data_IF_418326585361
#
_entry.id   IF_418326585361
#
_cell.length_a   1.000
_cell.length_b   1.000
_cell.length_c   1.000
_cell.angle_alpha   90.00
_cell.angle_beta   90.00
_cell.angle_gamma   90.00
#
_symmetry.space_group_name_H-M   'P 1'
#
loop_
_entity.id
_entity.type
_entity.pdbx_description
1 polymer ?
#
# COMPACT_ATOMS: atom_id res chain seq x y z
N UNK A 1 9.13 -0.55 -13.52
CA UNK A 1 7.64 -1.10 -12.84
C UNK A 1 7.41 -2.02 -12.37
N UNK A 2 7.54 -2.78 -11.38
CA UNK A 2 6.53 -3.32 -11.20
C UNK A 2 5.30 -3.23 -10.03
N UNK A 3 4.72 -4.29 -9.79
CA UNK A 3 3.55 -4.25 -9.20
C UNK A 3 2.59 -5.33 -8.43
N UNK A 4 2.38 -4.96 -6.90
CA UNK A 4 1.39 -5.66 -6.09
C UNK A 4 0.59 -5.38 -5.96
N UNK A 5 -1.01 -6.27 -6.25
CA UNK A 5 -2.49 -6.37 -5.93
C UNK A 5 -2.87 -6.50 -4.05
N UNK A 6 -3.48 -5.56 -4.04
CA UNK A 6 -4.13 -5.89 -2.41
C UNK A 6 -5.79 -6.23 -2.51
N UNK A 7 -6.15 -6.27 -1.64
CA UNK A 7 -7.78 -6.09 -1.23
C UNK A 7 -7.80 -5.26 0.00
N UNK A 8 -9.09 -5.40 0.47
CA UNK A 8 -9.37 -4.72 1.65
C UNK A 8 -9.72 -5.67 2.81
N UNK A 9 -9.21 -7.23 2.42
CA UNK A 9 -8.79 -7.98 3.70
C UNK A 9 -7.71 -8.43 3.66
N UNK A 10 -7.27 -7.68 2.83
CA UNK A 10 -5.46 -7.78 3.37
C UNK A 10 -4.89 -6.46 3.93
N UNK A 11 -5.62 -5.76 4.81
CA UNK A 11 -5.64 -4.56 5.57
C UNK A 11 -6.08 -5.33 7.26
N UNK A 12 -4.52 -4.83 7.93
CA UNK A 12 -4.87 -5.10 9.40
C UNK A 12 -4.44 -3.86 10.32
N UNK A 13 -6.07 -3.83 11.23
CA UNK A 13 -6.07 -2.62 12.36
C UNK A 13 -5.18 -2.42 13.05
N UNK A 14 -4.09 -1.29 13.30
CA UNK A 14 -3.51 -0.93 13.84
C UNK A 14 -3.72 -0.50 15.65
N UNK A 15 -3.07 -0.26 16.07
CA UNK A 15 -2.97 0.31 17.85
C UNK A 15 -3.39 1.89 17.38
N UNK A 16 -3.42 2.49 16.66
CA UNK A 16 -3.75 4.21 16.07
C UNK A 16 -5.07 3.45 15.81
N UNK A 17 -6.12 2.66 15.44
CA UNK A 17 -7.30 2.54 14.57
C UNK A 17 -6.95 2.85 13.09
N UNK A 18 -6.20 2.82 13.00
CA UNK A 18 -5.97 3.49 11.22
C UNK A 18 -5.39 1.30 10.47
N UNK A 19 -6.17 1.56 9.09
CA UNK A 19 -5.84 0.46 8.81
C UNK A 19 -4.65 0.50 8.22
N UNK A 20 -3.33 -0.34 8.12
CA UNK A 20 -2.48 -0.58 7.22
C UNK A 20 -2.18 -1.60 6.15
N UNK A 21 -1.71 -1.73 5.23
CA UNK A 21 -0.75 -3.01 4.70
C UNK A 21 0.75 -3.15 5.09
N UNK A 22 1.72 -4.24 5.33
CA UNK A 22 2.54 -4.44 5.65
C UNK A 22 3.71 -4.68 4.34
N UNK A 23 4.15 -4.42 4.18
CA UNK A 23 5.50 -4.81 2.75
C UNK A 23 6.51 -4.85 3.62
N UNK A 24 7.52 -5.75 3.08
CA UNK A 24 8.68 -6.28 3.30
C UNK A 24 10.07 -5.23 2.17
N UNK A 25 11.13 -4.80 2.76
CA UNK A 25 12.30 -3.89 2.07
C UNK A 25 12.52 -5.11 0.46
N UNK A 26 12.11 -6.49 0.84
CA UNK A 26 12.58 -7.35 0.02
C UNK A 26 11.35 -7.43 -1.15
N UNK A 27 9.71 -7.15 -0.94
CA UNK A 27 8.83 -7.05 -1.89
C UNK A 27 8.74 -5.96 -2.77
N UNK A 28 9.66 -5.03 -2.18
CA UNK A 28 9.55 -3.70 -2.97
C UNK A 28 10.45 -2.91 -3.16
N UNK A 29 12.14 -3.31 -2.76
CA UNK A 29 13.23 -3.16 -3.01
C UNK A 29 13.36 -1.60 -2.18
N UNK A 30 14.55 -1.74 -1.71
CA UNK A 30 14.97 -0.66 -1.24
C UNK A 30 15.42 0.96 -1.65
N UNK A 31 14.34 1.64 -0.88
CA UNK A 31 14.67 2.94 -1.47
C UNK A 31 13.83 3.43 -3.15
N UNK A 32 12.52 2.57 -3.15
CA UNK A 32 12.03 2.35 -3.85
C UNK A 32 10.94 3.55 -3.92
N UNK A 33 10.07 4.43 -5.26
CA UNK A 33 9.44 5.26 -5.31
C UNK A 33 8.12 4.37 -5.25
N UNK A 34 7.02 4.53 -4.15
CA UNK A 34 5.97 4.03 -4.04
C UNK A 34 4.33 5.09 -4.68
N UNK A 35 3.85 4.21 -5.05
CA UNK A 35 2.49 4.99 -5.88
C UNK A 35 1.41 4.38 -5.61
N UNK A 36 0.53 4.28 -5.04
CA UNK A 36 -0.35 3.47 -4.48
C UNK A 36 -1.89 3.73 -5.64
N UNK A 37 -2.28 2.94 -6.15
CA UNK A 37 -3.59 3.60 -6.89
C UNK A 37 -4.95 2.43 -5.96
N UNK A 38 -6.03 2.91 -5.64
CA UNK A 38 -7.24 2.27 -5.67
C UNK A 38 -8.11 1.59 -6.73
N UNK A 39 -8.83 0.63 -6.79
CA UNK A 39 -9.33 0.14 -7.98
C UNK A 39 -10.78 0.63 -7.44
N UNK A 40 -11.57 1.31 -8.52
CA UNK A 40 -12.59 1.81 -8.59
C UNK A 40 -13.86 0.51 -8.60
N UNK A 41 -15.25 1.16 -8.68
CA UNK A 41 -16.41 0.05 -9.09
C UNK A 41 -16.65 -0.63 -10.21
N UNK A 42 -16.07 0.82 -11.53
CA UNK A 42 -16.43 0.19 -12.61
C UNK A 42 -14.66 -0.44 -12.99
N UNK A 43 -13.93 -0.65 -12.34
CA UNK A 43 -12.73 -1.41 -12.43
C UNK A 43 -11.53 -0.39 -12.86
N UNK A 44 -11.87 0.87 -13.16
CA UNK A 44 -10.56 1.67 -13.35
C UNK A 44 -9.61 1.98 -12.12
N UNK A 45 -8.47 2.26 -12.03
CA UNK A 45 -7.42 2.53 -11.24
C UNK A 45 -7.33 4.30 -10.92
N UNK A 46 -7.31 4.70 -9.54
CA UNK A 46 -6.73 5.97 -9.49
C UNK A 46 -5.50 6.32 -8.42
N UNK A 47 -4.78 7.28 -8.49
CA UNK A 47 -3.76 7.36 -7.63
C UNK A 47 -3.87 8.01 -6.06
N UNK A 48 -3.90 7.59 -5.56
CA UNK A 48 -4.58 7.57 -3.84
C UNK A 48 -3.48 8.32 -3.17
N UNK A 49 -3.39 9.51 -2.30
CA UNK A 49 -2.43 9.62 -1.08
C UNK A 49 -2.31 8.45 0.13
N UNK A 50 -1.22 8.68 0.69
CA UNK A 50 -1.39 7.43 1.60
C UNK A 50 0.11 7.42 2.46
N UNK A 51 0.05 7.55 4.02
CA UNK A 51 0.56 7.77 5.17
C UNK A 51 1.82 6.90 5.13
N UNK A 52 2.86 6.70 4.49
CA UNK A 52 3.93 5.54 4.54
C UNK A 52 4.91 5.94 5.35
N UNK A 53 5.11 4.66 6.08
CA UNK A 53 5.97 5.10 7.22
C UNK A 53 6.94 3.46 6.97
N UNK A 54 8.64 3.97 7.01
CA UNK A 54 9.68 2.62 6.93
C UNK A 54 9.88 2.57 8.30
N UNK A 55 10.16 1.15 8.60
CA UNK A 55 10.67 1.14 9.89
C UNK A 55 11.26 -0.25 9.50
N UNK A 56 12.72 -0.20 9.95
CA UNK A 56 13.92 -1.54 9.97
C UNK A 56 13.30 -2.37 8.08
N UNK A 57 12.81 -3.03 8.10
CA UNK A 57 13.08 -3.43 6.77
C UNK A 57 11.59 -3.68 6.43
N UNK A 58 10.67 -3.42 6.84
CA UNK A 58 9.37 -2.93 6.99
C UNK A 58 8.52 -1.69 6.50
N UNK A 59 7.49 -1.70 5.21
CA UNK A 59 6.94 -0.55 4.81
C UNK A 59 5.27 -0.59 5.41
N UNK A 60 5.16 0.18 5.81
CA UNK A 60 3.55 0.27 6.36
C UNK A 60 3.01 1.54 5.97
N UNK A 61 1.88 1.16 4.68
CA UNK A 61 0.76 2.13 4.37
C UNK A 61 -0.35 2.44 4.79
N UNK A 62 -0.63 3.33 5.32
CA UNK A 62 -1.60 3.63 5.83
C UNK A 62 -2.78 4.29 5.79
N UNK A 63 -4.42 3.95 5.81
CA UNK A 63 -5.51 4.98 5.43
C UNK A 63 -6.68 4.62 6.68
N UNK A 64 -7.51 5.37 6.42
CA UNK A 64 -8.89 5.71 7.09
C UNK A 64 -9.60 4.26 6.87
N UNK A 65 -9.91 3.76 5.92
CA UNK A 65 -10.45 2.68 5.55
C UNK A 65 -10.05 1.91 4.21
N UNK A 66 -10.13 0.56 4.71
CA UNK A 66 -9.29 -0.24 3.43
C UNK A 66 -9.70 -0.45 2.25
N UNK A 67 -9.23 -1.07 1.08
CA UNK A 67 -10.09 -0.87 -0.31
C UNK A 67 -9.09 -2.15 -1.13
N UNK A 68 -9.53 -2.05 -2.32
CA UNK A 68 -9.22 -2.65 -3.40
C UNK A 68 -8.11 -1.85 -4.57
N UNK A 69 -6.86 -2.46 -4.52
CA UNK A 69 -5.86 -1.81 -5.04
C UNK A 69 -4.14 -1.99 -5.20
N UNK A 70 -3.50 -1.74 -6.15
CA UNK A 70 -2.28 -1.77 -6.14
C UNK A 70 -1.20 -1.32 -5.58
N UNK A 71 -0.43 -1.84 -5.00
CA UNK A 71 1.13 -0.62 -5.20
C UNK A 71 2.01 -0.81 -6.42
N UNK A 72 1.89 0.12 -6.12
CA UNK A 72 3.39 0.11 -7.99
C UNK A 72 4.68 1.06 -7.09
N UNK A 73 5.61 0.37 -7.58
CA UNK A 73 6.83 0.52 -6.87
C UNK A 73 7.84 0.15 -8.26
N UNK A 74 8.84 1.35 -7.73
CA UNK A 74 9.82 1.40 -8.82
C UNK A 74 11.40 1.81 -8.41
N UNK A 75 12.26 1.20 -8.61
CA UNK A 75 13.91 1.31 -8.21
C UNK A 75 14.63 2.44 -9.01
#
# INVERSE_FOLDING_TARGET
MLHKNFTKADFVLNSENQYQLEFTIDEIGQGSNLTIERKKENGEFETVQANISRLNDRIFIKWSEPFDGRLIFES
#
